data_IF_197965545124
#
_entry.id   IF_197965545124
#
_cell.length_a   1.000
_cell.length_b   1.000
_cell.length_c   1.000
_cell.angle_alpha   90.00
_cell.angle_beta   90.00
_cell.angle_gamma   90.00
#
_symmetry.space_group_name_H-M   'P 1'
#
loop_
_entity.id
_entity.type
_entity.pdbx_description
1 polymer ?
#
# COMPACT_ATOMS: atom_id res chain seq x y z
N UNK A 1 -15.44 -6.75 -32.43
CA UNK A 1 -15.53 -5.44 -31.52
C UNK A 1 -14.39 -4.51 -31.48
N UNK A 2 -14.29 -3.64 -31.63
CA UNK A 2 -13.14 -2.87 -31.89
C UNK A 2 -12.49 -3.05 -30.35
N UNK A 3 -11.01 -2.92 -30.56
CA UNK A 3 -10.26 -3.04 -29.30
C UNK A 3 -10.18 -1.67 -28.83
N UNK A 4 -10.71 -0.80 -28.15
CA UNK A 4 -10.45 0.52 -27.64
C UNK A 4 -9.16 1.09 -27.73
N UNK A 5 -8.74 2.05 -28.05
CA UNK A 5 -7.55 2.36 -28.45
C UNK A 5 -7.32 3.14 -27.11
N UNK A 6 -6.20 2.16 -26.41
CA UNK A 6 -5.92 2.75 -25.23
C UNK A 6 -5.18 3.87 -25.08
N UNK A 7 -5.16 5.03 -24.53
CA UNK A 7 -4.42 6.43 -24.63
C UNK A 7 -3.03 6.23 -24.65
N UNK A 8 -2.36 6.35 -24.95
CA UNK A 8 -0.77 6.11 -24.94
C UNK A 8 -0.62 6.92 -23.50
N UNK A 9 0.18 6.22 -22.56
CA UNK A 9 0.53 7.07 -20.95
C UNK A 9 1.19 8.23 -21.36
N UNK A 10 1.10 9.67 -21.18
CA UNK A 10 1.82 10.91 -20.75
C UNK A 10 2.58 10.56 -19.43
N UNK A 11 4.29 9.95 -19.66
CA UNK A 11 4.45 10.17 -18.92
C UNK A 11 5.46 11.03 -18.77
N UNK A 12 4.92 12.18 -18.67
CA UNK A 12 5.63 13.62 -18.43
C UNK A 12 5.51 14.41 -17.43
N UNK A 13 5.85 13.93 -16.65
CA UNK A 13 5.47 13.96 -14.73
C UNK A 13 7.14 14.24 -14.23
N UNK A 14 7.27 15.94 -14.50
CA UNK A 14 8.72 16.17 -14.11
C UNK A 14 9.59 15.36 -12.80
N UNK A 15 8.87 14.67 -12.05
CA UNK A 15 9.55 14.09 -10.64
C UNK A 15 10.31 13.03 -11.38
N UNK A 16 9.34 11.94 -12.13
CA UNK A 16 9.81 10.88 -13.19
C UNK A 16 11.62 10.98 -13.36
N UNK A 17 12.02 12.05 -13.87
CA UNK A 17 13.10 12.41 -14.69
C UNK A 17 13.99 12.59 -13.14
N UNK A 18 13.91 12.82 -12.10
CA UNK A 18 14.61 13.38 -10.66
C UNK A 18 15.01 12.28 -10.68
N UNK A 19 13.79 11.24 -10.26
CA UNK A 19 13.85 9.77 -9.51
C UNK A 19 14.68 8.95 -10.35
N UNK A 20 14.32 8.72 -11.38
CA UNK A 20 15.55 8.18 -12.57
C UNK A 20 16.72 8.68 -12.88
N UNK A 21 16.91 10.19 -12.59
CA UNK A 21 18.49 10.20 -12.55
C UNK A 21 19.20 9.69 -10.80
N UNK A 22 18.83 10.05 -9.93
CA UNK A 22 18.92 9.69 -9.20
C UNK A 22 19.03 8.37 -8.57
N UNK A 23 18.32 7.43 -9.09
CA UNK A 23 17.86 5.72 -8.76
C UNK A 23 19.03 5.30 -10.40
N UNK A 24 19.48 5.38 -10.58
CA UNK A 24 20.36 5.37 -12.17
C UNK A 24 20.53 3.53 -11.73
N UNK A 25 20.18 2.53 -11.82
CA UNK A 25 20.64 1.35 -11.87
C UNK A 25 19.56 0.35 -10.94
N UNK A 26 18.52 1.02 -10.51
CA UNK A 26 17.35 0.25 -9.94
C UNK A 26 16.08 0.27 -10.94
N UNK A 27 15.54 -0.84 -10.98
CA UNK A 27 14.33 -1.24 -11.18
C UNK A 27 12.81 -0.38 -11.13
N UNK A 28 13.02 0.74 -11.43
CA UNK A 28 12.07 1.98 -11.49
C UNK A 28 11.00 1.21 -12.76
N UNK A 29 9.80 1.77 -12.40
CA UNK A 29 8.71 1.39 -13.63
C UNK A 29 7.70 2.84 -13.52
N UNK A 30 7.06 3.50 -14.63
CA UNK A 30 5.94 4.49 -13.96
C UNK A 30 4.97 4.26 -14.95
N UNK A 31 4.06 4.28 -14.73
CA UNK A 31 2.30 4.28 -15.06
C UNK A 31 1.90 5.41 -15.14
N UNK A 32 0.82 5.81 -15.97
CA UNK A 32 -0.33 6.92 -16.03
C UNK A 32 -2.03 6.60 -16.17
N UNK A 33 -2.70 6.79 -15.47
CA UNK A 33 -3.78 6.81 -15.88
C UNK A 33 -4.59 8.03 -15.17
N UNK A 34 -5.25 8.72 -16.19
CA UNK A 34 -6.59 9.22 -15.93
C UNK A 34 -5.80 10.71 -15.57
N UNK A 35 -4.23 10.92 -16.05
CA UNK A 35 -3.60 12.03 -15.41
C UNK A 35 -2.92 12.05 -14.13
N UNK A 36 -3.29 10.66 -13.72
CA UNK A 36 -2.65 10.13 -11.95
C UNK A 36 -1.37 9.52 -12.46
N UNK A 37 0.08 10.20 -12.51
CA UNK A 37 1.19 9.26 -12.37
C UNK A 37 1.55 8.21 -11.58
N UNK A 38 1.75 7.15 -11.05
CA UNK A 38 2.07 6.10 -10.36
C UNK A 38 3.46 5.41 -10.85
N UNK A 39 4.57 5.76 -9.84
CA UNK A 39 5.76 5.41 -9.66
C UNK A 39 5.41 3.91 -8.96
N UNK A 40 6.74 2.74 -9.57
CA UNK A 40 6.62 1.20 -9.25
C UNK A 40 7.77 1.09 -8.82
N UNK A 41 8.40 0.48 -7.55
CA UNK A 41 9.59 0.91 -6.79
C UNK A 41 9.49 -1.03 -6.58
N UNK A 42 10.26 -1.31 -6.39
CA UNK A 42 10.55 -2.78 -5.30
C UNK A 42 10.77 -2.36 -4.14
N UNK A 43 10.16 -3.22 -3.66
CA UNK A 43 9.66 -3.40 -2.02
C UNK A 43 11.17 -2.93 -1.08
N UNK A 44 12.72 -3.19 -1.24
CA UNK A 44 13.76 -3.07 -1.04
C UNK A 44 13.98 -1.58 -1.10
N UNK A 45 14.10 -0.88 -2.60
CA UNK A 45 14.18 0.07 -2.54
C UNK A 45 13.00 1.01 -2.02
N UNK A 46 12.15 1.03 -1.47
CA UNK A 46 11.03 1.92 -1.27
C UNK A 46 11.14 3.09 -0.62
N UNK A 47 11.88 2.81 0.63
CA UNK A 47 12.01 3.79 1.90
C UNK A 47 12.94 4.61 1.17
N UNK A 48 14.48 4.35 0.74
CA UNK A 48 15.12 5.33 0.09
C UNK A 48 14.26 6.24 -0.81
N UNK A 49 13.52 5.95 -2.29
CA UNK A 49 13.05 6.68 -2.72
C UNK A 49 12.12 7.47 -2.21
N UNK A 50 11.08 6.85 -1.27
CA UNK A 50 10.51 7.83 -0.17
C UNK A 50 11.04 9.16 0.26
N UNK A 51 12.06 8.68 0.98
CA UNK A 51 12.94 9.75 1.77
C UNK A 51 13.29 10.73 0.74
N UNK A 52 13.89 10.33 -0.53
CA UNK A 52 14.48 11.24 -1.59
C UNK A 52 12.86 11.98 -2.01
N UNK A 53 11.78 11.52 -2.69
CA UNK A 53 11.03 12.40 -2.50
C UNK A 53 10.50 13.56 -1.53
N UNK A 54 10.68 13.10 -0.45
CA UNK A 54 10.39 13.95 0.69
C UNK A 54 11.02 15.34 0.43
N UNK A 55 12.90 14.57 0.85
CA UNK A 55 14.05 15.86 0.99
C UNK A 55 14.26 16.25 0.05
N UNK A 56 14.36 15.58 -1.32
CA UNK A 56 14.71 16.76 -2.30
C UNK A 56 14.71 17.91 -2.62
N UNK A 57 14.58 18.79 -2.81
CA UNK A 57 13.93 20.46 -2.81
C UNK A 57 13.03 20.29 -4.39
N UNK A 58 14.08 19.34 -4.91
CA UNK A 58 12.92 19.27 -6.85
C UNK A 58 11.52 18.63 -6.37
N UNK A 59 11.56 17.82 -6.00
CA UNK A 59 10.72 16.67 -5.21
C UNK A 59 9.26 17.38 -4.32
N UNK A 60 10.30 17.77 -2.94
CA UNK A 60 9.30 18.00 -2.01
C UNK A 60 7.98 17.87 -1.70
N UNK A 61 8.14 16.31 -1.68
CA UNK A 61 7.02 15.84 -1.13
C UNK A 61 6.28 16.15 -0.11
N UNK A 62 5.52 17.24 0.84
CA UNK A 62 5.83 17.22 2.16
C UNK A 62 4.80 16.54 2.98
N UNK A 63 3.67 15.94 2.22
CA UNK A 63 2.81 15.24 3.34
C UNK A 63 2.15 14.08 2.02
N UNK A 64 2.29 13.23 3.15
CA UNK A 64 1.57 11.86 2.62
C UNK A 64 0.20 12.10 3.05
N UNK A 65 -0.35 11.80 1.81
CA UNK A 65 -2.39 11.64 2.32
C UNK A 65 -3.12 10.75 2.98
N UNK A 66 -2.32 9.27 2.18
CA UNK A 66 -2.71 8.27 2.46
C UNK A 66 -2.02 7.04 2.01
N UNK A 67 -2.11 5.62 2.88
CA UNK A 67 -1.38 4.60 2.43
C UNK A 67 -2.56 3.79 2.37
N UNK A 68 -2.55 2.89 0.88
CA UNK A 68 -4.27 1.94 0.90
C UNK A 68 -3.11 0.56 0.24
N UNK A 69 -3.95 -0.51 1.21
CA UNK A 69 -3.85 -1.80 0.46
C UNK A 69 -4.57 -1.78 -1.15
N UNK A 70 -4.07 -3.32 -1.23
CA UNK A 70 -4.95 -3.65 -2.71
C UNK A 70 -4.80 -5.03 -2.94
N UNK A 71 -5.24 -5.71 -3.08
CA UNK A 71 -5.82 -7.04 -3.05
C UNK A 71 -5.99 -7.45 -5.23
N UNK A 72 -5.14 -7.80 -5.43
CA UNK A 72 -5.05 -8.03 -7.36
C UNK A 72 -5.58 -9.84 -6.95
N UNK A 73 -5.89 -10.52 -6.48
CA UNK A 73 -6.26 -11.53 -6.97
C UNK A 73 -7.57 -11.54 -7.81
N UNK A 74 -7.36 -12.85 -8.72
CA UNK A 74 -8.63 -12.61 -9.66
C UNK A 74 -9.08 -10.92 -10.58
N UNK A 75 -7.62 -10.63 -10.41
CA UNK A 75 -7.33 -8.98 -11.61
C UNK A 75 -7.44 -9.74 -12.60
N UNK A 76 -8.45 -8.96 -13.56
CA UNK A 76 -8.46 -9.84 -15.48
C UNK A 76 -7.00 -9.22 -15.60
N UNK A 77 -5.92 -8.25 -15.64
CA UNK A 77 -5.10 -8.00 -16.39
C UNK A 77 -3.63 -8.47 -15.35
N UNK A 78 -2.82 -8.77 -16.22
CA UNK A 78 -1.38 -9.24 -15.18
C UNK A 78 -0.70 -8.24 -14.54
N UNK A 79 -0.09 -8.47 -13.02
CA UNK A 79 -0.21 -7.49 -12.18
C UNK A 79 1.96 -7.98 -11.87
N UNK A 80 2.19 -7.01 -11.62
CA UNK A 80 3.60 -7.57 -10.80
C UNK A 80 3.89 -8.66 -9.54
N UNK A 81 2.57 -8.64 -8.65
CA UNK A 81 2.72 -9.29 -7.41
C UNK A 81 1.11 -8.96 -7.52
N UNK A 82 0.74 -10.11 -6.04
CA UNK A 82 -0.88 -10.11 -5.51
C UNK A 82 -1.25 -9.35 -4.83
N UNK A 83 -0.21 -8.57 -3.86
CA UNK A 83 -0.79 -7.28 -3.35
C UNK A 83 0.12 -6.43 -3.74
N UNK A 84 -0.64 -4.84 -3.48
CA UNK A 84 0.04 -3.98 -3.30
C UNK A 84 0.22 -2.76 -1.89
N UNK A 85 1.08 -2.33 -2.05
CA UNK A 85 1.01 -0.85 -0.98
C UNK A 85 1.03 0.22 -1.70
N UNK A 86 0.05 1.29 -2.10
CA UNK A 86 0.05 2.22 -2.68
C UNK A 86 0.30 3.63 -1.81
N UNK A 87 1.01 4.65 -1.82
CA UNK A 87 1.27 5.74 -1.15
C UNK A 87 0.82 7.05 -1.81
N UNK A 88 0.14 7.69 -1.33
CA UNK A 88 -0.94 8.82 -2.09
C UNK A 88 0.31 10.24 -1.77
N UNK A 89 1.59 11.00 -2.34
CA UNK A 89 2.27 11.91 -2.11
C UNK A 89 1.94 13.33 -2.52
N UNK A 90 1.76 14.17 -2.08
CA UNK A 90 1.77 15.49 -2.47
C UNK A 90 2.74 16.76 -1.33
N UNK A 91 2.71 17.74 -2.55
CA UNK A 91 3.48 18.69 -2.77
C UNK A 91 2.74 19.74 -2.62
N UNK A 92 2.32 20.70 -1.44
CA UNK A 92 1.76 21.52 -0.98
C UNK A 92 2.72 23.14 -1.98
N UNK A 93 3.69 23.13 -2.35
CA UNK A 93 4.21 23.60 -2.59
C UNK A 93 4.43 23.81 -3.91
N UNK A 94 4.56 22.89 -4.52
CA UNK A 94 4.45 22.58 -6.11
C UNK A 94 2.87 22.31 -6.71
N UNK A 95 2.29 22.23 -5.75
CA UNK A 95 0.46 22.09 -6.39
C UNK A 95 0.53 20.56 -6.86
N UNK A 96 1.26 19.65 -6.59
CA UNK A 96 1.78 18.60 -7.24
C UNK A 96 0.99 17.16 -6.19
N UNK A 97 1.13 16.31 -7.54
CA UNK A 97 0.63 14.96 -6.96
C UNK A 97 1.15 13.52 -7.23
N UNK A 98 1.94 12.97 -6.68
CA UNK A 98 2.46 11.33 -6.96
C UNK A 98 2.25 9.82 -6.20
N UNK A 99 2.03 9.26 -6.91
CA UNK A 99 1.74 8.23 -6.48
C UNK A 99 2.74 7.06 -6.65
N UNK A 100 3.68 6.47 -5.23
CA UNK A 100 4.21 5.55 -5.62
C UNK A 100 4.11 3.88 -4.96
N UNK A 101 3.75 3.21 -5.55
CA UNK A 101 3.64 1.61 -5.28
C UNK A 101 4.65 0.58 -5.12
N UNK A 102 4.87 0.28 -4.58
CA UNK A 102 5.14 -1.34 -4.65
C UNK A 102 4.01 -2.29 -4.36
N UNK A 103 5.00 -3.82 -4.84
CA UNK A 103 4.25 -5.12 -5.24
C UNK A 103 4.65 -6.19 -4.54
N UNK A 104 4.01 -6.60 -4.05
CA UNK A 104 4.76 -8.01 -3.03
C UNK A 104 3.43 -9.19 -3.34
N UNK A 105 3.95 -10.32 -3.25
CA UNK A 105 3.50 -11.73 -3.44
C UNK A 105 4.01 -12.69 -2.10
N UNK A 106 2.67 -13.43 -2.06
CA UNK A 106 2.86 -13.93 -1.04
C UNK A 106 3.73 -15.27 -0.95
N UNK A 107 4.20 -15.92 -0.03
CA UNK A 107 5.05 -17.00 0.07
C UNK A 107 4.25 -18.45 0.49
N UNK A 108 3.32 -17.98 1.50
CA UNK A 108 2.26 -18.82 1.93
C UNK A 108 1.28 -18.77 1.63
N UNK A 109 0.07 -19.61 2.04
CA UNK A 109 -0.86 -19.30 1.78
C UNK A 109 -1.59 -18.64 2.55
N UNK A 110 -2.66 -17.82 2.07
CA UNK A 110 -3.14 -16.18 2.36
C UNK A 110 -4.45 -16.37 3.57
N UNK A 111 -5.00 -17.99 3.87
CA UNK A 111 -6.45 -17.68 4.11
C UNK A 111 -6.26 -17.53 5.84
N UNK A 112 -5.10 -17.62 5.89
CA UNK A 112 -5.17 -17.72 7.64
C UNK A 112 -4.40 -16.50 8.13
N UNK A 113 -4.00 -16.27 9.24
CA UNK A 113 -2.99 -14.80 9.87
C UNK A 113 -1.79 -15.16 9.63
N UNK A 114 -1.23 -16.19 9.50
CA UNK A 114 0.26 -16.83 9.47
C UNK A 114 1.17 -15.51 9.26
N UNK A 115 2.41 -15.35 9.85
CA UNK A 115 3.28 -13.92 9.35
C UNK A 115 4.00 -14.80 8.07
N UNK A 116 3.80 -14.31 6.62
CA UNK A 116 4.74 -13.91 5.84
C UNK A 116 5.81 -13.07 5.59
N UNK A 117 6.95 -13.30 5.78
CA UNK A 117 8.31 -12.55 5.61
C UNK A 117 8.25 -12.15 3.74
N UNK A 118 7.41 -12.85 3.08
CA UNK A 118 7.37 -11.84 1.94
C UNK A 118 6.35 -10.76 1.27
N UNK A 119 5.53 -10.72 2.39
CA UNK A 119 4.86 -9.42 2.68
C UNK A 119 4.98 -8.56 3.82
N UNK A 120 6.39 -8.18 3.67
CA UNK A 120 6.67 -7.20 4.56
C UNK A 120 7.34 -5.90 3.66
N UNK A 121 7.21 -4.74 4.06
CA UNK A 121 7.78 -3.50 3.44
C UNK A 121 8.51 -2.86 4.44
N UNK A 122 8.95 -1.80 4.25
CA UNK A 122 9.67 -0.60 5.32
C UNK A 122 8.78 0.26 5.51
N UNK A 123 8.56 0.50 6.77
CA UNK A 123 7.57 1.27 6.96
C UNK A 123 8.02 3.17 6.84
N UNK A 124 7.21 4.14 6.47
CA UNK A 124 7.67 5.20 6.38
C UNK A 124 7.27 6.18 7.48
N UNK A 125 6.79 5.75 8.49
CA UNK A 125 6.41 6.59 9.37
C UNK A 125 7.26 7.33 10.34
N UNK A 126 8.26 7.22 9.84
CA UNK A 126 10.18 8.16 10.61
C UNK A 126 10.36 9.23 9.30
N UNK A 127 9.26 8.90 8.07
CA UNK A 127 9.16 10.44 7.43
C UNK A 127 8.50 11.01 7.37
N UNK A 128 6.91 10.54 7.63
CA UNK A 128 5.14 10.97 7.95
C UNK A 128 4.86 10.25 8.80
N UNK A 129 4.86 11.12 9.83
CA UNK A 129 4.36 10.17 11.37
C UNK A 129 2.70 9.86 11.29
N UNK A 130 2.27 10.62 10.26
CA UNK A 130 0.59 10.08 10.05
C UNK A 130 0.82 8.85 8.77
N UNK A 131 1.71 8.39 8.83
CA UNK A 131 1.41 6.89 8.14
C UNK A 131 1.36 6.03 8.93
N UNK A 132 1.04 5.88 10.57
CA UNK A 132 1.18 5.15 11.74
C UNK A 132 0.07 4.75 11.58
N UNK A 133 -1.13 5.51 11.30
CA UNK A 133 -2.60 4.91 11.02
C UNK A 133 -2.85 4.24 10.13
N UNK A 134 -2.42 4.76 8.91
CA UNK A 134 -2.32 4.34 7.64
C UNK A 134 -1.99 2.79 7.48
N UNK A 135 -0.95 2.74 7.70
CA UNK A 135 -0.08 1.70 7.36
C UNK A 135 -0.63 0.26 8.44
N UNK A 136 -1.06 0.69 9.61
CA UNK A 136 -1.74 -0.06 10.76
C UNK A 136 -3.10 -0.36 10.40
N UNK A 137 -3.62 0.04 9.50
CA UNK A 137 -5.22 -0.08 8.39
C UNK A 137 -4.87 -1.19 7.37
N UNK A 138 -3.68 -1.09 7.13
CA UNK A 138 -3.44 -2.02 5.62
C UNK A 138 -2.49 -3.16 5.99
N UNK A 139 -2.04 -3.25 7.31
CA UNK A 139 -1.86 -4.19 7.92
C UNK A 139 -2.91 -4.99 8.88
N UNK A 140 -3.89 -4.36 9.39
CA UNK A 140 -5.15 -5.01 10.34
C UNK A 140 -6.46 -5.68 8.58
N UNK A 141 -6.14 -5.21 7.55
CA UNK A 141 -6.90 -5.26 6.45
C UNK A 141 -6.26 -6.22 5.54
N UNK A 142 -5.29 -6.39 5.25
CA UNK A 142 -4.26 -7.32 4.30
C UNK A 142 -3.13 -8.34 4.45
N UNK A 143 -3.00 -7.72 6.21
CA UNK A 143 -1.57 -9.06 6.47
C UNK A 143 -0.74 -8.45 6.33
N UNK A 144 -0.44 -7.24 5.55
CA UNK A 144 0.73 -6.44 5.03
C UNK A 144 2.02 -6.19 6.43
N UNK A 145 2.63 -6.21 6.13
CA UNK A 145 3.41 -5.93 7.72
C UNK A 145 4.60 -4.87 7.46
N UNK A 146 4.87 -3.82 8.23
CA UNK A 146 5.91 -2.60 7.82
C UNK A 146 6.70 -2.54 9.10
N UNK A 147 7.95 -3.46 8.35
CA UNK A 147 9.11 -3.35 9.47
C UNK A 147 9.41 -1.91 10.05
N UNK A 148 9.86 -1.59 11.17
CA UNK A 148 10.28 -0.69 11.94
C UNK A 148 8.85 0.51 12.31
N UNK A 149 7.50 -0.21 11.92
CA UNK A 149 6.53 0.82 12.85
C UNK A 149 6.52 0.52 13.92
N UNK A 150 6.33 1.95 14.57
CA UNK A 150 6.79 1.97 15.98
C UNK A 150 6.12 1.08 17.29
N UNK A 151 4.35 1.04 16.40
CA UNK A 151 3.54 0.25 16.90
C UNK A 151 2.38 -0.56 15.74
N UNK A 152 2.79 -1.84 15.72
CA UNK A 152 2.41 -2.40 14.63
C UNK A 152 1.41 -3.11 15.34
N UNK A 153 -0.15 -2.71 15.15
CA UNK A 153 -1.33 -3.57 16.03
C UNK A 153 -2.14 -3.55 15.26
N UNK A 154 -3.57 -4.03 14.85
CA UNK A 154 -4.66 -3.71 14.19
C UNK A 154 -5.34 -2.68 15.10
N UNK A 155 -6.15 -1.28 14.01
CA UNK A 155 -6.55 -0.48 14.62
C UNK A 155 -7.75 -0.51 14.14
N UNK A 156 -9.09 -1.07 13.24
CA UNK A 156 -10.11 -1.35 13.13
C UNK A 156 -10.79 -3.07 13.70
N UNK A 157 -9.91 -3.85 13.86
CA UNK A 157 -10.87 -5.47 14.10
C UNK A 157 -10.21 -5.34 15.43
N UNK A 158 -10.59 -6.06 16.38
CA UNK A 158 -10.23 -6.06 17.55
C UNK A 158 -9.03 -7.27 17.66
N UNK A 159 -8.19 -7.51 18.45
CA UNK A 159 -6.94 -8.38 18.60
C UNK A 159 -6.99 -9.30 17.82
N UNK A 160 -7.84 -10.45 18.39
CA UNK A 160 -7.63 -12.03 18.28
C UNK A 160 -8.49 -12.09 17.32
N UNK A 161 -8.62 -11.14 16.29
CA UNK A 161 -9.87 -10.97 14.71
C UNK A 161 -9.10 -12.32 14.10
N UNK A 162 -8.94 -13.62 13.47
CA UNK A 162 -8.77 -14.61 13.23
C UNK A 162 -8.34 -14.28 11.67
N UNK A 163 -8.22 -13.11 10.80
CA UNK A 163 -8.05 -13.52 9.53
C UNK A 163 -7.66 -11.62 8.90
N UNK A 164 -7.63 -11.03 7.56
CA UNK A 164 -7.43 -10.24 7.38
C UNK A 164 -9.19 -9.88 6.09
N UNK A 165 -9.51 -9.11 6.62
CA UNK A 165 -11.23 -9.43 5.47
C UNK A 165 -11.16 -8.67 4.06
N UNK A 166 -10.30 -7.68 4.03
CA UNK A 166 -9.71 -7.43 2.59
C UNK A 166 -9.14 -8.14 1.66
N UNK A 167 -8.72 -9.17 2.38
CA UNK A 167 -8.22 -9.85 0.97
C UNK A 167 -9.37 -10.70 -0.21
N UNK A 168 -9.29 -11.19 -1.09
CA UNK A 168 -9.86 -11.59 -2.06
C UNK A 168 -10.46 -13.02 -1.58
N UNK A 169 -9.77 -13.85 -1.14
CA UNK A 169 -9.72 -14.78 -0.83
C UNK A 169 -10.60 -15.41 0.60
N UNK A 170 -11.15 -14.00 1.42
CA UNK A 170 -11.76 -14.15 2.20
C UNK A 170 -13.37 -13.53 2.04
N UNK A 171 -14.58 -14.54 2.53
CA UNK A 171 -15.77 -14.38 2.16
C UNK A 171 -16.30 -13.47 2.77
N UNK A 172 -16.59 -12.72 2.08
CA UNK A 172 -17.80 -11.29 2.42
C UNK A 172 -18.43 -11.32 3.27
N UNK A 173 -19.47 -12.61 3.83
CA UNK A 173 -19.94 -12.79 4.85
C UNK A 173 -19.22 -13.11 5.98
N UNK A 174 -17.74 -13.34 5.76
CA UNK A 174 -17.42 -13.98 7.33
C UNK A 174 -17.29 -15.22 7.39
N UNK A 175 -16.17 -15.61 8.58
CA UNK A 175 -16.69 -17.13 8.24
C UNK A 175 -17.57 -17.65 9.95
N UNK A 176 -17.96 -16.66 10.47
CA UNK A 176 -18.73 -17.01 11.89
C UNK A 176 -18.14 -16.01 12.86
N UNK A 177 -17.08 -15.32 12.50
CA UNK A 177 -16.14 -14.83 13.75
C UNK A 177 -17.25 -14.10 14.82
N UNK A 178 -18.14 -13.43 14.41
CA UNK A 178 -18.74 -12.63 15.36
C UNK A 178 -20.07 -13.73 16.24
N UNK A 179 -20.03 -15.04 15.88
CA UNK A 179 -20.87 -15.85 16.91
C UNK A 179 -20.23 -16.10 17.63
N UNK A 180 -18.75 -15.76 17.79
CA UNK A 180 -17.81 -16.41 19.56
C UNK A 180 -18.24 -15.33 20.24
N UNK A 181 -18.87 -13.96 19.70
CA UNK A 181 -19.78 -12.66 20.86
C UNK A 181 -20.05 -13.28 21.92
N UNK A 182 -19.93 -13.73 23.11
CA UNK A 182 -20.89 -13.22 24.49
C UNK A 182 -21.51 -12.23 24.30
N UNK A 183 -23.12 -11.65 23.72
CA UNK A 183 -24.07 -11.18 24.38
C UNK A 183 -23.87 -10.70 25.58
N UNK A 184 -23.57 -9.94 26.01
CA UNK A 184 -23.90 -9.31 27.15
C UNK A 184 -24.87 -8.45 27.24
N UNK A 185 -26.01 -8.96 28.11
CA UNK A 185 -26.91 -8.52 28.25
C UNK A 185 -27.21 -7.13 29.55
N UNK A 186 -28.06 -6.36 29.38
CA UNK A 186 -28.21 -5.19 30.24
C UNK A 186 -28.30 -6.10 32.04
N UNK A 187 -28.76 -7.41 32.15
CA UNK A 187 -28.92 -7.74 33.50
C UNK A 187 -27.76 -8.52 33.74
N UNK A 188 -26.33 -8.23 33.06
CA UNK A 188 -24.91 -8.65 33.26
C UNK A 188 -23.53 -7.86 33.57
N UNK A 189 -24.46 -6.64 33.66
CA UNK A 189 -23.45 -5.28 33.84
C UNK A 189 -23.58 -4.74 35.32
#
# INVERSE_FOLDING_TARGET
>A
MAAANKPTPNLDHPTLKIVKEAFAGKRLRATEYRGQTTLIVEPADLHAVMAFLRDDPRCDYDFLSDVIGVDYLDYPAETLGRFAVIYNLCSYKRTDRIFVKTFLNPSIPTDGIEEDPALYVDSVTDLWPGAEWTEREVFDMFGIRFRNHPDLRRILLWEAYPAHPLRKDYPLRGRGEREQYRVISRTDA
#
